data_IF_387261599591
#
_entry.id   IF_387261599591
#
_cell.length_a   1.000
_cell.length_b   1.000
_cell.length_c   1.000
_cell.angle_alpha   90.00
_cell.angle_beta   90.00
_cell.angle_gamma   90.00
#
_symmetry.space_group_name_H-M   'P 1'
#
loop_
_entity.id
_entity.type
_entity.pdbx_description
1 polymer ?
#
# COMPACT_ATOMS: atom_id res chain seq x y z
N UNK A 1 -19.20 -23.19 -2.09
CA UNK A 1 -17.79 -22.04 -1.48
C UNK A 1 -18.34 -20.70 -1.98
N UNK A 2 -19.13 -20.20 -0.56
CA UNK A 2 -19.39 -19.17 -0.40
C UNK A 2 -17.98 -17.59 0.11
N UNK A 3 -17.23 -17.13 -0.86
CA UNK A 3 -16.11 -15.91 -0.53
C UNK A 3 -17.10 -14.73 -1.09
N UNK A 4 -18.22 -14.46 -0.58
CA UNK A 4 -17.91 -12.91 -0.22
C UNK A 4 -17.14 -12.04 0.45
N UNK A 5 -16.11 -12.07 0.33
CA UNK A 5 -15.02 -11.21 1.06
C UNK A 5 -15.49 -10.01 0.88
N UNK A 6 -15.56 -9.38 1.42
CA UNK A 6 -16.18 -7.81 1.39
C UNK A 6 -15.37 -6.66 0.81
N UNK A 7 -15.52 -6.06 -0.20
CA UNK A 7 -14.56 -4.98 -0.69
C UNK A 7 -13.71 -4.14 0.35
N UNK A 8 -14.87 -4.33 1.23
CA UNK A 8 -14.79 -3.08 2.86
C UNK A 8 -13.81 -3.61 3.63
N UNK A 9 -13.43 -4.96 3.72
CA UNK A 9 -12.51 -5.70 4.74
C UNK A 9 -11.14 -5.61 4.17
N UNK A 10 -11.15 -5.26 2.68
CA UNK A 10 -9.83 -5.28 2.45
C UNK A 10 -9.56 -3.56 2.39
N UNK A 11 -10.39 -2.83 2.26
CA UNK A 11 -10.10 -1.45 2.44
C UNK A 11 -10.05 -0.89 4.23
N UNK A 12 -10.56 -1.53 4.53
CA UNK A 12 -9.76 -1.55 6.02
C UNK A 12 -8.85 -1.94 6.40
N UNK A 13 -8.18 -3.26 6.31
CA UNK A 13 -7.02 -3.85 6.17
C UNK A 13 -5.60 -2.56 5.78
N UNK A 14 -5.87 -2.25 4.27
CA UNK A 14 -4.91 -1.53 3.76
C UNK A 14 -4.92 -0.14 4.55
N UNK A 15 -5.79 0.55 4.74
CA UNK A 15 -6.16 1.88 5.58
C UNK A 15 -5.34 1.62 7.10
N UNK A 16 -5.61 0.36 8.03
CA UNK A 16 -4.61 0.45 8.71
C UNK A 16 -3.23 0.01 8.77
N UNK A 17 -2.84 -0.36 7.86
CA UNK A 17 -1.47 -0.49 7.23
C UNK A 17 -0.65 0.78 6.92
N UNK A 18 -1.73 1.60 6.12
CA UNK A 18 -0.96 3.12 5.64
C UNK A 18 -1.24 3.92 6.56
N UNK A 19 -2.56 3.71 7.52
CA UNK A 19 -2.27 4.68 8.82
C UNK A 19 -0.76 4.32 9.70
N UNK A 20 -0.03 3.56 9.22
CA UNK A 20 1.34 3.59 10.01
C UNK A 20 2.67 4.24 9.03
N UNK A 21 1.52 4.57 7.85
CA UNK A 21 2.88 5.62 6.86
C UNK A 21 3.00 6.84 7.26
N UNK A 22 3.69 8.14 7.37
CA UNK A 22 3.63 8.95 7.62
C UNK A 22 3.88 9.41 6.49
N UNK A 23 3.77 11.19 6.02
CA UNK A 23 4.12 12.20 4.94
C UNK A 23 5.41 12.49 5.36
N UNK A 24 6.58 12.49 4.90
CA UNK A 24 7.79 12.84 4.83
C UNK A 24 8.38 11.39 5.59
N UNK A 25 8.30 10.47 5.51
CA UNK A 25 8.82 8.84 5.96
C UNK A 25 9.76 8.79 4.24
N UNK A 26 10.83 8.26 4.70
CA UNK A 26 11.77 7.42 3.24
C UNK A 26 10.57 6.05 3.06
N UNK A 27 11.06 6.15 1.83
CA UNK A 27 10.87 5.00 1.01
C UNK A 27 11.09 3.70 2.26
N UNK A 28 12.26 3.81 2.51
CA UNK A 28 12.87 2.49 3.36
C UNK A 28 11.96 2.20 4.82
N UNK A 29 11.84 3.28 5.67
CA UNK A 29 10.91 3.05 6.39
C UNK A 29 9.69 2.79 6.20
N UNK A 30 8.70 3.54 4.81
CA UNK A 30 7.87 2.47 4.35
C UNK A 30 7.73 0.97 4.40
N UNK A 31 8.98 0.66 3.57
CA UNK A 31 8.82 -0.24 3.37
C UNK A 31 9.31 -1.17 4.66
N UNK A 32 9.59 -0.93 5.72
CA UNK A 32 10.09 -1.84 6.89
C UNK A 32 9.24 -1.76 7.62
N UNK A 33 8.04 -0.41 7.30
CA UNK A 33 6.58 -0.80 7.95
C UNK A 33 5.62 -1.92 7.33
N UNK A 34 5.22 -1.78 6.26
CA UNK A 34 4.60 -2.42 5.29
C UNK A 34 4.80 -3.67 4.93
N UNK A 35 6.37 -3.85 4.70
CA UNK A 35 7.03 -4.90 3.92
C UNK A 35 7.31 -4.80 2.68
N UNK A 36 7.90 -5.94 2.31
CA UNK A 36 8.33 -5.70 1.28
C UNK A 36 7.46 -7.00 0.01
N UNK A 37 6.79 -7.70 0.71
CA UNK A 37 5.84 -8.79 0.12
C UNK A 37 4.52 -8.32 -0.86
N UNK A 38 5.01 -8.86 -2.52
CA UNK A 38 3.85 -8.26 -3.00
C UNK A 38 4.37 -6.76 -3.33
N UNK A 39 5.03 -5.92 -3.26
CA UNK A 39 5.20 -4.70 -3.61
C UNK A 39 6.00 -4.96 -4.98
N UNK A 40 5.76 -3.76 -6.11
CA UNK A 40 5.65 -3.77 -6.81
C UNK A 40 6.59 -1.71 -7.20
N UNK A 41 7.17 -1.76 -7.65
CA UNK A 41 7.47 -0.27 -7.86
C UNK A 41 7.45 0.34 -9.54
N UNK A 42 6.55 1.39 -9.96
CA UNK A 42 6.12 2.21 -10.76
C UNK A 42 6.91 3.66 -10.47
N UNK A 43 8.08 4.12 -11.14
CA UNK A 43 8.22 5.83 -11.42
C UNK A 43 8.19 5.72 -9.41
N UNK A 44 7.89 7.38 -9.12
CA UNK A 44 7.65 7.57 -7.84
C UNK A 44 6.44 6.75 -7.11
N UNK A 45 6.23 5.64 -7.41
CA UNK A 45 5.20 5.27 -6.66
C UNK A 45 5.33 3.46 -6.62
N UNK A 46 5.25 2.93 -5.06
CA UNK A 46 5.10 2.13 -4.65
C UNK A 46 3.96 1.35 -4.39
N UNK A 47 3.59 0.14 -4.91
CA UNK A 47 2.44 -0.72 -5.36
C UNK A 47 2.54 -1.51 -4.10
N UNK A 48 1.57 -2.09 -3.09
CA UNK A 48 1.38 -3.49 -2.70
C UNK A 48 -0.53 -4.25 -3.31
N UNK A 49 -0.16 -5.18 -3.59
CA UNK A 49 -1.21 -6.09 -3.86
C UNK A 49 -1.68 -7.30 -3.07
N UNK A 50 -2.89 -7.16 -3.04
CA UNK A 50 -3.03 -8.63 -2.15
C UNK A 50 -3.38 -9.88 -2.40
N UNK A 51 -2.53 -11.02 -1.54
CA UNK A 51 -2.44 -12.00 -1.97
C UNK A 51 -3.65 -12.78 -1.88
N UNK A 52 -4.03 -13.03 -2.88
CA UNK A 52 -5.95 -13.37 -3.03
C UNK A 52 -6.93 -12.51 -3.75
N UNK A 53 -6.40 -11.09 -3.58
CA UNK A 53 -7.31 -10.03 -4.63
C UNK A 53 -6.78 -9.31 -5.25
N UNK A 54 -5.76 -9.16 -6.44
CA UNK A 54 -5.02 -8.79 -7.44
C UNK A 54 -5.65 -7.35 -8.24
N UNK A 55 -6.75 -7.61 -7.87
CA UNK A 55 -7.35 -5.93 -8.45
C UNK A 55 -7.70 -4.93 -6.82
N UNK A 56 -7.07 -5.44 -5.99
CA UNK A 56 -6.82 -4.41 -5.02
C UNK A 56 -5.59 -4.48 -4.17
N UNK A 57 -5.23 -3.03 -4.61
CA UNK A 57 -3.63 -2.40 -3.91
C UNK A 57 -3.77 -1.49 -3.18
N UNK A 58 -3.08 -1.00 -1.96
CA UNK A 58 -2.31 0.36 -1.43
C UNK A 58 -0.88 0.45 -2.27
N UNK A 59 -0.84 1.97 -2.47
CA UNK A 59 -0.02 2.56 -3.15
C UNK A 59 0.43 3.83 -2.16
N UNK A 60 1.97 4.01 -2.54
CA UNK A 60 2.36 5.37 -1.33
C UNK A 60 3.34 5.80 -2.76
N UNK A 61 3.09 7.57 -2.96
CA UNK A 61 3.50 8.43 -3.83
C UNK A 61 4.68 8.56 -2.91
N UNK A 62 6.00 8.76 -3.47
CA UNK A 62 7.15 9.25 -3.27
C UNK A 62 7.79 10.89 -3.45
N UNK A 63 8.60 11.67 -3.76
CA UNK A 63 8.98 12.52 -4.45
C UNK A 63 10.78 12.00 -4.98
N UNK A 64 11.16 12.88 -5.57
CA UNK A 64 12.67 12.80 -5.93
C UNK A 64 13.42 12.79 -5.37
N UNK A 65 13.13 12.78 -3.54
CA UNK A 65 13.85 12.60 -2.74
C UNK A 65 13.40 11.59 -1.50
N UNK A 66 12.77 10.36 -2.80
CA UNK A 66 12.18 9.20 -2.23
C UNK A 66 11.21 9.29 -0.47
N UNK A 67 10.68 10.47 -0.65
CA UNK A 67 10.08 10.67 0.69
C UNK A 67 8.75 10.62 0.36
N UNK A 68 8.14 9.88 1.48
CA UNK A 68 6.10 9.64 1.32
C UNK A 68 5.68 11.18 0.80
N UNK A 69 4.71 11.52 0.07
CA UNK A 69 3.87 12.59 -0.23
C UNK A 69 2.83 12.29 0.07
N UNK A 70 2.20 10.96 -0.50
CA UNK A 70 0.74 11.04 -0.91
C UNK A 70 0.66 9.14 -0.39
N UNK A 71 -0.35 8.54 0.03
CA UNK A 71 -1.02 7.53 -0.12
C UNK A 71 -1.90 6.95 -0.61
N UNK A 72 -2.73 5.90 -0.80
CA UNK A 72 -3.98 5.88 -1.53
C UNK A 72 -4.51 3.93 -1.14
N UNK A 73 -5.79 4.03 -1.94
CA UNK A 73 -5.93 2.46 -1.19
C UNK A 73 -6.89 2.72 -2.86
N UNK A 74 -7.04 1.63 -3.69
CA UNK A 74 -7.37 1.15 -5.09
C UNK A 74 -8.18 -0.16 -4.89
N UNK A 75 -9.26 -0.15 -4.71
CA UNK A 75 -9.86 -1.83 -4.92
C UNK A 75 -10.86 -1.62 -6.03
#
# INVERSE_FOLDING_TARGET
MHIMSSEGEHVTYYNNLLASVSIGDSKQAVVSKLGSANMQESGSRAMWSCPGHPSSYMYVDFDEGDSAIGSGVSV
#
